data_IF_254256064299
#
_entry.id   IF_254256064299
#
_cell.length_a   1.000
_cell.length_b   1.000
_cell.length_c   1.000
_cell.angle_alpha   90.00
_cell.angle_beta   90.00
_cell.angle_gamma   90.00
#
_symmetry.space_group_name_H-M   'P 1'
#
loop_
_entity.id
_entity.type
_entity.pdbx_description
1 polymer ?
#
# COMPACT_ATOMS: atom_id res chain seq x y z
N UNK A 1 -1.24 9.67 6.13
CA UNK A 1 -0.12 8.88 4.71
C UNK A 1 -0.58 7.76 3.64
N UNK A 2 -1.23 7.71 2.65
CA UNK A 2 -1.42 7.27 1.86
C UNK A 2 -0.34 6.01 1.41
N UNK A 3 -0.89 4.65 1.40
CA UNK A 3 0.37 3.66 1.01
C UNK A 3 1.23 4.03 0.02
N UNK A 4 0.78 4.86 -1.58
CA UNK A 4 1.74 4.80 -2.37
C UNK A 4 2.44 5.81 -2.22
N UNK A 5 3.03 6.30 -1.48
CA UNK A 5 4.07 7.43 -0.81
C UNK A 5 5.33 6.59 -0.80
N UNK A 6 4.97 5.47 -0.07
CA UNK A 6 5.94 4.55 -0.23
C UNK A 6 7.35 4.00 -1.32
N UNK A 7 6.45 3.95 -2.34
CA UNK A 7 6.69 3.89 -3.75
C UNK A 7 7.77 5.10 -4.11
N UNK A 8 7.74 6.34 -3.49
CA UNK A 8 8.74 7.06 -3.44
C UNK A 8 9.39 7.71 -2.42
N UNK A 9 9.00 7.88 -1.51
CA UNK A 9 9.68 7.64 -0.14
C UNK A 9 11.13 7.21 0.00
N UNK A 10 12.42 7.82 0.03
CA UNK A 10 13.37 7.02 0.72
C UNK A 10 14.36 8.05 1.88
N UNK A 11 15.47 7.11 2.37
CA UNK A 11 15.16 7.50 3.49
C UNK A 11 16.59 8.89 3.26
N UNK A 12 16.15 10.13 3.89
CA UNK A 12 16.71 11.84 3.61
C UNK A 12 17.74 11.89 3.66
N UNK A 13 18.75 10.71 4.48
CA UNK A 13 19.77 10.67 5.08
C UNK A 13 20.97 9.59 4.16
N UNK A 14 20.99 8.63 3.81
CA UNK A 14 21.26 7.35 3.17
C UNK A 14 20.92 7.15 2.06
N UNK A 15 19.71 7.52 1.35
CA UNK A 15 19.03 7.31 0.21
C UNK A 15 18.41 5.85 0.09
N UNK A 16 18.18 5.36 1.42
CA UNK A 16 18.08 3.60 1.33
C UNK A 16 16.44 3.88 0.98
N UNK A 17 16.37 2.99 0.24
CA UNK A 17 14.73 2.29 -0.37
C UNK A 17 14.25 0.25 -0.34
N UNK A 18 13.49 0.26 -0.30
CA UNK A 18 11.98 0.99 0.44
C UNK A 18 12.46 1.12 1.98
N UNK A 19 11.60 1.45 2.59
CA UNK A 19 11.66 2.26 3.87
C UNK A 19 10.18 1.03 4.49
N UNK A 20 10.72 0.61 5.58
CA UNK A 20 9.59 -0.40 6.38
C UNK A 20 8.28 0.82 7.39
N UNK A 21 7.37 0.25 7.20
CA UNK A 21 6.14 1.04 7.69
C UNK A 21 5.53 0.69 8.80
N UNK A 22 5.59 1.23 10.61
CA UNK A 22 4.86 0.51 10.95
C UNK A 22 3.56 1.16 11.51
N UNK A 23 2.71 0.94 11.24
CA UNK A 23 1.10 1.52 11.32
C UNK A 23 0.84 1.42 12.69
N UNK A 24 0.08 2.45 13.60
CA UNK A 24 -0.38 2.10 14.77
C UNK A 24 -2.10 2.83 14.49
N UNK A 25 -2.13 3.72 13.21
CA UNK A 25 -3.50 4.21 13.55
C UNK A 25 -4.02 4.14 11.96
N UNK A 26 -4.87 4.14 11.30
CA UNK A 26 -6.06 4.54 10.50
C UNK A 26 -6.24 5.34 10.11
N UNK A 27 -6.49 6.72 9.51
CA UNK A 27 -7.85 7.75 9.32
C UNK A 27 -8.84 6.93 9.14
N UNK A 28 -10.16 7.64 9.90
CA UNK A 28 -11.44 7.26 9.36
C UNK A 28 -11.84 7.29 8.13
N UNK A 29 -12.24 6.45 7.81
CA UNK A 29 -13.01 6.46 6.09
C UNK A 29 -14.21 6.68 6.01
N UNK A 30 -14.97 6.79 5.10
CA UNK A 30 -16.42 6.85 4.86
C UNK A 30 -17.10 5.66 5.26
N UNK A 31 -18.05 5.56 4.99
CA UNK A 31 -19.08 4.18 5.63
C UNK A 31 -19.14 3.48 4.36
N UNK A 32 -19.21 3.80 3.45
CA UNK A 32 -19.12 3.20 2.03
C UNK A 32 -17.86 2.67 1.69
N UNK A 33 -16.67 3.31 2.16
CA UNK A 33 -15.47 2.79 2.06
C UNK A 33 -15.24 1.71 2.76
N UNK A 34 -15.97 1.66 3.89
CA UNK A 34 -16.08 0.80 5.13
C UNK A 34 -16.64 -0.50 4.94
N UNK A 35 -18.13 -0.62 4.08
CA UNK A 35 -18.83 -1.21 3.98
C UNK A 35 -17.80 -2.41 2.57
N UNK A 36 -17.52 -1.74 1.39
CA UNK A 36 -16.34 -2.13 0.49
C UNK A 36 -15.32 -3.06 1.56
N UNK A 37 -14.53 -2.37 2.19
CA UNK A 37 -13.91 -3.59 2.48
C UNK A 37 -14.09 -4.81 4.10
N UNK A 38 -15.59 -4.29 4.29
CA UNK A 38 -16.21 -5.61 4.78
C UNK A 38 -16.23 -6.50 3.98
N UNK A 39 -17.08 -6.50 2.75
CA UNK A 39 -17.34 -7.00 1.67
C UNK A 39 -17.44 -6.99 0.42
N UNK A 40 -16.10 -6.61 0.22
CA UNK A 40 -15.90 -6.17 -1.51
C UNK A 40 -16.54 -7.64 -2.86
N UNK A 41 -17.14 -6.19 -3.49
CA UNK A 41 -18.50 -6.41 -5.09
C UNK A 41 -18.21 -5.83 -5.62
N UNK A 42 -18.52 -5.79 -6.63
CA UNK A 42 -18.48 -4.49 -8.05
C UNK A 42 -19.49 -3.46 -7.49
N UNK A 43 -20.90 -3.85 -6.89
CA UNK A 43 -21.82 -2.89 -6.32
C UNK A 43 -21.40 -2.11 -5.01
N UNK A 44 -20.62 -3.00 -4.24
CA UNK A 44 -19.81 -2.00 -3.19
C UNK A 44 -18.37 -1.14 -3.59
N UNK A 45 -17.56 -0.92 -4.66
CA UNK A 45 -17.00 -0.78 -5.46
C UNK A 45 -17.83 0.67 -5.85
N UNK A 46 -18.59 0.41 -6.81
CA UNK A 46 -19.60 1.95 -7.29
C UNK A 46 -19.98 2.48 -6.20
N UNK A 47 -20.43 1.88 -5.41
CA UNK A 47 -21.02 2.63 -4.24
C UNK A 47 -20.07 3.77 -3.30
N UNK A 48 -19.25 3.14 -3.12
CA UNK A 48 -17.56 3.50 -2.40
C UNK A 48 -16.93 5.03 -3.33
N UNK A 49 -16.62 4.39 -4.62
CA UNK A 49 -16.00 5.30 -5.42
C UNK A 49 -16.55 5.53 -6.84
N UNK A 50 -17.67 5.34 -7.21
CA UNK A 50 -18.60 6.10 -8.63
C UNK A 50 -18.32 4.90 -9.26
N UNK A 51 -17.30 4.41 -9.61
CA UNK A 51 -16.78 3.25 -10.67
C UNK A 51 -16.34 2.34 -10.20
N UNK A 52 -15.69 1.40 -10.99
CA UNK A 52 -14.56 0.31 -10.92
C UNK A 52 -12.96 1.13 -11.06
N UNK A 53 -12.62 0.99 -10.25
CA UNK A 53 -10.66 1.82 -10.15
C UNK A 53 -9.63 0.97 -11.69
N UNK A 54 -9.77 0.08 -12.04
CA UNK A 54 -9.30 0.25 -13.05
C UNK A 54 -10.26 0.30 -14.65
N UNK A 55 -9.51 0.55 -15.27
CA UNK A 55 -9.83 0.95 -16.98
C UNK A 55 -9.03 -0.12 -18.20
N UNK A 56 -10.37 -0.42 -18.43
CA UNK A 56 -10.10 -1.25 -19.86
C UNK A 56 -10.09 -0.23 -21.30
N UNK A 57 -9.10 -0.98 -22.30
CA UNK A 57 -9.53 -0.14 -23.74
C UNK A 57 -9.13 -1.49 -24.83
N UNK A 58 -9.36 -1.60 -25.41
CA UNK A 58 -8.63 -1.79 -26.56
C UNK A 58 -7.73 -1.58 -27.59
N UNK A 59 -6.94 -1.19 -28.24
CA UNK A 59 -6.07 -0.60 -28.98
C UNK A 59 -6.51 -0.96 -30.42
N UNK A 60 -5.77 -0.13 -31.97
CA UNK A 60 -6.12 -0.31 -32.93
C UNK A 60 -5.44 -1.60 -33.47
N UNK A 61 -4.65 -2.43 -32.77
CA UNK A 61 -4.42 -3.75 -33.00
C UNK A 61 -5.45 -4.86 -32.73
N UNK A 62 -6.50 -4.21 -31.56
CA UNK A 62 -7.18 -5.33 -30.79
C UNK A 62 -6.48 -5.63 -29.68
N UNK A 63 -5.24 -5.30 -29.16
CA UNK A 63 -5.08 -6.13 -27.92
C UNK A 63 -5.52 -4.98 -26.48
N UNK A 64 -6.06 -5.92 -25.78
CA UNK A 64 -6.60 -5.05 -24.60
C UNK A 64 -5.42 -4.76 -23.74
N UNK A 65 -5.95 -3.01 -23.28
CA UNK A 65 -4.74 -2.42 -22.72
C UNK A 65 -5.46 -2.19 -21.12
N UNK A 66 -4.73 -2.10 -20.04
CA UNK A 66 -5.27 -1.35 -18.77
C UNK A 66 -4.73 -0.70 -17.73
N UNK A 67 -5.25 0.29 -17.66
CA UNK A 67 -4.40 1.13 -16.60
C UNK A 67 -5.78 1.54 -15.70
N UNK A 68 -4.52 1.75 -14.43
CA UNK A 68 -5.46 2.77 -13.11
C UNK A 68 -4.84 4.19 -12.60
N UNK A 69 -4.82 3.87 -11.06
CA UNK A 69 -4.22 4.70 -10.35
C UNK A 69 -2.57 4.49 -9.80
N UNK A 70 -2.79 3.13 -9.75
CA UNK A 70 -0.87 2.24 -9.08
C UNK A 70 -0.22 2.17 -10.45
N UNK A 71 -0.69 2.14 -11.46
CA UNK A 71 0.03 1.65 -12.67
C UNK A 71 -0.29 2.74 -14.01
N UNK A 72 0.59 3.84 -13.90
CA UNK A 72 0.48 5.03 -14.64
C UNK A 72 0.30 4.59 -16.29
N UNK A 73 -0.65 5.33 -16.73
CA UNK A 73 -1.00 5.23 -18.45
C UNK A 73 -1.44 3.61 -18.54
N UNK A 74 -2.11 3.54 -19.98
CA UNK A 74 -2.30 1.67 -20.01
C UNK A 74 -1.11 1.10 -20.49
N UNK A 75 -1.52 0.31 -20.11
CA UNK A 75 -0.41 -1.02 -20.38
C UNK A 75 -0.80 -2.43 -21.39
N UNK A 76 -0.23 -2.69 -21.89
CA UNK A 76 -1.16 -4.11 -22.64
C UNK A 76 -0.92 -5.23 -21.42
N UNK A 77 -2.15 -5.97 -21.35
CA UNK A 77 -2.59 -7.34 -19.97
C UNK A 77 -1.30 -7.09 -19.68
N UNK A 78 -0.49 -8.55 -19.95
CA UNK A 78 0.48 -9.11 -20.03
C UNK A 78 1.55 -8.30 -18.77
N UNK A 79 2.11 -7.26 -19.72
CA UNK A 79 3.05 -6.12 -18.83
C UNK A 79 1.89 -5.22 -17.34
N UNK A 80 1.01 -4.97 -17.41
CA UNK A 80 0.32 -4.47 -16.57
C UNK A 80 0.13 -5.79 -15.21
N UNK A 81 -0.40 -7.31 -15.68
CA UNK A 81 -0.35 -8.02 -14.63
C UNK A 81 1.20 -8.13 -13.78
N UNK A 82 2.25 -8.02 -14.35
CA UNK A 82 3.75 -8.13 -13.93
C UNK A 82 4.19 -6.95 -12.76
N UNK A 83 3.46 -5.72 -13.46
CA UNK A 83 3.47 -4.58 -12.43
C UNK A 83 3.01 -4.45 -11.10
N UNK A 84 1.60 -5.18 -11.54
CA UNK A 84 0.64 -5.52 -10.38
C UNK A 84 1.70 -6.75 -9.37
N UNK A 85 1.83 -7.34 -10.00
CA UNK A 85 2.95 -7.64 -8.74
C UNK A 85 3.93 -7.37 -8.38
N UNK A 86 4.83 -6.58 -8.85
CA UNK A 86 5.38 -5.43 -8.26
C UNK A 86 4.93 -4.56 -6.99
N UNK A 87 3.83 -4.10 -7.40
CA UNK A 87 2.90 -3.50 -6.62
C UNK A 87 2.19 -4.15 -5.33
N UNK A 88 2.15 -5.59 -5.21
CA UNK A 88 1.74 -6.23 -4.71
C UNK A 88 3.32 -6.27 -3.44
N UNK A 89 4.30 -6.42 -4.10
CA UNK A 89 5.30 -6.79 -3.24
C UNK A 89 5.59 -5.82 -2.82
N UNK A 90 5.51 -4.57 -3.20
CA UNK A 90 5.96 -3.51 -2.51
C UNK A 90 5.36 -3.09 -0.87
N UNK A 91 3.77 -4.02 -1.03
CA UNK A 91 3.30 -3.75 0.57
C UNK A 91 4.18 -4.67 1.40
N UNK A 92 5.00 -5.51 0.79
CA UNK A 92 5.63 -6.66 1.91
C UNK A 92 6.50 -5.51 3.24
N UNK A 93 6.86 -4.61 2.68
CA UNK A 93 7.21 -3.78 4.20
C UNK A 93 6.07 -2.95 4.85
N UNK A 94 5.15 -3.23 5.21
CA UNK A 94 3.86 -2.70 5.93
C UNK A 94 3.65 -3.66 7.22
N UNK A 95 4.05 -2.62 8.11
CA UNK A 95 3.89 -3.80 9.74
C UNK A 95 2.59 -3.27 10.33
N UNK A 96 1.23 -3.68 9.90
CA UNK A 96 0.28 -3.23 10.64
C UNK A 96 -0.30 -3.46 12.23
N UNK A 97 0.10 -2.72 13.14
CA UNK A 97 -0.10 -3.02 14.59
C UNK A 97 -1.97 -2.46 15.17
N UNK A 98 -2.38 -2.11 14.42
CA UNK A 98 -3.65 -1.87 14.38
C UNK A 98 -4.97 -3.30 14.62
N UNK A 99 -6.06 -2.93 15.10
CA UNK A 99 -7.39 -3.91 15.19
C UNK A 99 -7.86 -3.65 14.38
N UNK A 100 -7.64 -2.73 13.16
CA UNK A 100 -8.19 -2.92 11.84
C UNK A 100 -8.32 -3.66 11.19
N UNK A 101 -9.86 -4.05 10.43
CA UNK A 101 -10.27 -4.79 9.40
C UNK A 101 -8.61 -4.60 8.11
N UNK A 102 -7.93 -3.40 7.83
CA UNK A 102 -7.15 -3.38 6.91
C UNK A 102 -5.56 -4.30 7.17
N UNK A 103 -5.96 -4.94 8.30
CA UNK A 103 -4.57 -6.23 8.40
C UNK A 103 -4.97 -7.12 7.93
N UNK A 104 -6.29 -7.61 7.60
CA UNK A 104 -6.93 -8.78 7.07
C UNK A 104 -6.72 -8.50 5.14
N UNK A 105 -6.96 -7.28 5.42
CA UNK A 105 -6.93 -7.00 3.64
C UNK A 105 -5.52 -7.14 3.20
N UNK A 106 -4.41 -6.82 4.07
CA UNK A 106 -3.23 -6.74 3.69
C UNK A 106 -2.73 -8.09 3.60
N UNK A 107 -3.45 -8.68 4.02
CA UNK A 107 -2.98 -10.33 3.88
C UNK A 107 -3.59 -11.15 2.92
N UNK A 108 -4.92 -10.55 2.60
CA UNK A 108 -5.22 -10.83 1.80
C UNK A 108 -4.91 -10.75 -0.02
N UNK A 109 -4.71 -9.10 0.57
CA UNK A 109 -3.21 -8.84 -0.76
C UNK A 109 -2.30 -9.12 -1.06
N UNK A 110 -1.33 -9.60 -0.31
CA UNK A 110 -0.51 -10.01 0.16
C UNK A 110 -0.28 -11.69 -0.89
N UNK A 111 -1.07 -12.46 0.02
CA UNK A 111 -1.54 -13.57 -0.71
C UNK A 111 -2.72 -14.31 -1.30
N UNK A 112 -3.76 -14.49 -1.49
CA UNK A 112 -4.74 -14.96 -2.41
C UNK A 112 -5.10 -13.78 -3.48
N UNK A 113 -4.82 -12.75 -3.18
CA UNK A 113 -4.71 -11.41 -4.54
C UNK A 113 -3.53 -11.91 -5.29
N UNK A 114 -2.21 -11.69 -4.47
CA UNK A 114 -1.11 -12.11 -5.38
C UNK A 114 -0.77 -13.53 -6.46
N UNK A 115 -1.93 -14.29 -5.42
CA UNK A 115 -1.56 -16.26 -5.87
C UNK A 115 -2.68 -15.89 -7.68
N UNK A 116 -3.49 -15.60 -7.31
CA UNK A 116 -4.33 -14.76 -8.28
C UNK A 116 -4.36 -14.55 -9.29
N UNK A 117 -3.81 -13.67 -9.41
CA UNK A 117 -3.04 -12.49 -10.29
C UNK A 117 -1.16 -13.24 -11.11
N UNK A 118 -1.13 -13.86 -10.21
CA UNK A 118 0.04 -14.91 -10.79
C UNK A 118 -0.20 -15.97 -11.24
N UNK A 119 -1.29 -16.59 -10.77
CA UNK A 119 -2.10 -17.69 -11.68
C UNK A 119 -2.75 -17.19 -13.40
N UNK A 120 -3.05 -15.61 -13.41
CA UNK A 120 -3.75 -14.92 -14.43
C UNK A 120 -2.41 -15.06 -15.27
N UNK A 121 -1.26 -14.49 -14.53
CA UNK A 121 -0.37 -14.10 -15.39
C UNK A 121 0.30 -15.65 -16.14
N UNK A 122 0.39 -16.81 -15.41
CA UNK A 122 0.52 -17.76 -16.30
C UNK A 122 -0.13 -18.59 -17.09
N UNK A 123 -1.92 -18.36 -17.06
CA UNK A 123 -2.95 -18.32 -17.75
C UNK A 123 -3.02 -17.54 -18.86
N UNK A 124 -2.52 -16.80 -18.80
CA UNK A 124 -1.98 -15.99 -20.48
C UNK A 124 -0.94 -16.35 -20.92
N UNK A 125 0.10 -16.71 -20.49
CA UNK A 125 1.30 -17.37 -21.22
C UNK A 125 1.03 -18.62 -21.66
N UNK A 126 0.27 -18.90 -21.37
CA UNK A 126 -0.57 -20.16 -22.28
C UNK A 126 -1.31 -20.42 -22.88
N UNK A 127 -1.71 -19.17 -23.24
CA UNK A 127 -2.75 -18.42 -24.75
C UNK A 127 -4.10 -18.30 -23.89
N UNK A 128 -4.78 -18.20 -22.77
CA UNK A 128 -5.90 -17.71 -22.35
C UNK A 128 -5.97 -16.16 -22.19
N UNK A 129 -7.39 -15.75 -23.26
CA UNK A 129 -7.60 -14.75 -23.11
C UNK A 129 -7.80 -13.79 -22.43
N UNK A 130 -6.97 -12.39 -22.45
CA UNK A 130 -7.60 -11.53 -21.12
C UNK A 130 -8.74 -10.89 -21.07
N UNK A 131 -9.79 -11.41 -22.00
CA UNK A 131 -11.41 -11.10 -21.89
C UNK A 131 -11.90 -12.18 -20.77
N UNK A 132 -11.38 -13.57 -20.82
CA UNK A 132 -11.52 -14.41 -20.02
C UNK A 132 -10.76 -14.46 -18.62
N UNK A 133 -9.80 -13.84 -18.40
CA UNK A 133 -9.24 -13.88 -17.19
C UNK A 133 -9.42 -12.52 -16.49
N UNK A 134 -9.56 -11.36 -16.97
CA UNK A 134 -10.02 -9.93 -16.38
C UNK A 134 -10.98 -10.26 -15.29
N UNK A 135 -12.36 -10.81 -15.87
CA UNK A 135 -13.05 -11.19 -14.64
C UNK A 135 -13.20 -11.90 -13.49
N UNK A 136 -12.01 -12.62 -13.75
CA UNK A 136 -11.69 -13.72 -12.65
C UNK A 136 -10.74 -12.68 -11.45
N UNK A 137 -9.81 -11.62 -11.90
CA UNK A 137 -9.26 -10.53 -11.13
C UNK A 137 -9.32 -9.66 -10.74
N UNK A 138 -10.66 -9.34 -11.93
CA UNK A 138 -11.15 -7.60 -11.42
C UNK A 138 -11.69 -7.44 -9.79
N UNK A 139 -11.93 -7.82 -9.08
CA UNK A 139 -12.23 -7.56 -7.84
C UNK A 139 -10.79 -7.29 -6.83
N UNK A 140 -10.12 -8.40 -7.29
CA UNK A 140 -8.67 -8.19 -6.23
C UNK A 140 -8.13 -7.00 -6.72
N UNK A 141 -8.12 -6.27 -7.92
CA UNK A 141 -7.37 -5.65 -9.01
C UNK A 141 -7.85 -3.96 -7.88
N UNK A 142 -9.24 -3.97 -8.08
CA UNK A 142 -9.77 -3.12 -7.60
C UNK A 142 -9.62 -3.11 -5.84
N UNK A 143 -9.31 -3.85 -5.32
CA UNK A 143 -9.11 -4.10 -3.99
C UNK A 143 -7.48 -3.72 -3.61
N UNK A 144 -6.91 -4.09 -4.04
CA UNK A 144 -5.20 -3.55 -4.25
C UNK A 144 -5.23 -2.01 -4.27
N UNK A 145 -6.00 -1.39 -5.51
CA UNK A 145 -5.67 0.21 -6.16
C UNK A 145 -6.77 0.86 -4.59
N UNK A 146 -8.07 0.27 -4.05
CA UNK A 146 -9.02 1.22 -2.83
C UNK A 146 -7.52 0.56 -1.95
N UNK A 147 -6.80 -0.13 -0.92
CA UNK A 147 -6.27 -0.01 -0.84
C UNK A 147 -4.81 0.95 -0.59
N UNK A 148 -4.25 0.75 -1.73
CA UNK A 148 -3.05 1.34 -2.01
C UNK A 148 -3.58 3.74 -2.49
N UNK A 149 -4.47 3.43 -2.51
CA UNK A 149 -5.21 5.01 -3.00
C UNK A 149 -6.49 5.66 -2.30
N UNK A 150 -7.01 4.47 -1.26
CA UNK A 150 -8.29 4.90 -0.66
C UNK A 150 -8.19 5.07 0.63
N UNK A 151 -7.26 4.20 1.32
CA UNK A 151 -6.95 4.46 2.81
C UNK A 151 -5.85 5.24 3.13
N UNK A 152 -5.54 6.19 4.44
CA UNK A 152 -4.75 6.97 5.00
C UNK A 152 -4.55 6.74 6.33
N UNK A 153 -2.73 6.30 6.48
CA UNK A 153 -2.18 6.02 7.77
C UNK A 153 -2.43 7.50 8.34
N UNK A 154 -2.94 7.40 9.65
CA UNK A 154 -2.76 8.83 10.29
C UNK A 154 -1.92 8.86 11.27
N UNK A 155 -1.48 8.04 12.06
CA UNK A 155 0.06 7.74 12.89
C UNK A 155 0.66 6.08 12.88
N UNK A 156 1.89 6.73 12.69
CA UNK A 156 2.65 5.51 12.15
C UNK A 156 3.97 5.93 12.13
N UNK A 157 4.95 4.56 12.18
CA UNK A 157 6.58 5.03 11.65
C UNK A 157 7.03 4.61 9.86
N UNK A 158 7.88 5.51 9.49
CA UNK A 158 8.37 4.61 8.54
C UNK A 158 10.34 4.37 9.21
N UNK A 159 10.31 3.15 8.39
CA UNK A 159 12.09 3.07 9.71
C UNK A 159 12.89 2.70 8.08
N UNK A 160 14.37 3.09 8.19
CA UNK A 160 14.68 3.01 7.19
C UNK A 160 15.60 1.57 7.90
N UNK A 161 15.93 0.29 6.77
CA UNK A 161 16.50 -0.94 6.98
C UNK A 161 17.96 -0.73 7.49
N UNK A 162 18.35 0.31 6.53
CA UNK A 162 20.45 0.43 6.86
C UNK A 162 20.53 1.14 7.71
N UNK A 163 20.29 3.12 7.81
CA UNK A 163 20.95 3.41 9.15
C UNK A 163 19.67 3.13 10.26
N UNK A 164 18.83 2.81 10.55
CA UNK A 164 18.50 2.54 11.66
C UNK A 164 17.52 3.79 12.26
N UNK A 165 17.83 5.11 11.12
CA UNK A 165 16.73 6.10 11.36
C UNK A 165 15.21 5.61 11.15
N UNK A 166 14.72 6.64 12.05
CA UNK A 166 12.97 6.30 12.21
C UNK A 166 12.16 7.91 12.02
N UNK A 167 10.93 7.63 10.85
CA UNK A 167 10.30 9.31 10.95
C UNK A 167 8.48 9.11 10.85
N UNK A 168 8.03 9.49 12.08
CA UNK A 168 6.94 9.36 12.59
C UNK A 168 6.43 10.11 11.32
N UNK A 169 4.76 9.23 11.13
CA UNK A 169 3.90 9.99 10.23
C UNK A 169 2.73 10.41 11.65
N UNK A 170 2.68 11.51 11.52
CA UNK A 170 1.40 12.36 12.56
C UNK A 170 0.39 13.05 11.95
N UNK A 171 -0.81 12.70 11.82
CA UNK A 171 -1.86 13.60 11.51
C UNK A 171 -1.73 13.36 9.71
N UNK A 172 -1.62 11.99 9.31
CA UNK A 172 -0.90 11.84 8.18
C UNK A 172 -0.36 12.34 7.26
N UNK A 173 1.03 13.10 7.81
CA UNK A 173 2.31 13.47 7.50
C UNK A 173 3.16 12.84 7.52
N UNK A 174 4.19 12.24 6.59
CA UNK A 174 5.49 11.50 7.14
C UNK A 174 6.49 12.96 7.64
N UNK A 175 6.59 13.06 8.73
CA UNK A 175 7.91 13.82 8.76
C UNK A 175 9.16 13.98 8.69
N UNK A 176 9.94 13.54 7.57
CA UNK A 176 11.13 13.29 6.79
C UNK A 176 12.48 13.96 7.25
N UNK A 177 12.56 15.00 8.27
CA UNK A 177 13.64 16.08 8.56
C UNK A 177 15.19 15.04 8.88
N UNK A 178 15.93 15.96 8.17
CA UNK A 178 17.02 15.47 8.64
C UNK A 178 16.99 15.67 10.27
N UNK A 179 18.58 14.91 10.72
CA UNK A 179 18.32 15.07 12.52
C UNK A 179 18.61 16.06 12.81
N UNK A 180 19.36 17.14 12.70
CA UNK A 180 19.62 18.19 12.87
C UNK A 180 18.40 19.76 12.63
N UNK A 181 17.24 19.17 12.02
CA UNK A 181 16.18 19.66 11.92
C UNK A 181 14.68 19.25 12.82
N UNK A 182 15.04 18.11 13.71
CA UNK A 182 14.05 17.32 14.37
C UNK A 182 14.37 17.80 16.19
N UNK A 183 13.31 18.00 16.67
CA UNK A 183 12.79 18.01 18.23
C UNK A 183 12.77 16.98 18.44
N UNK A 184 13.76 16.52 19.52
CA UNK A 184 13.71 15.98 20.41
C UNK A 184 12.72 15.69 21.67
N UNK A 185 12.46 16.12 22.23
CA UNK A 185 11.42 16.53 22.85
C UNK A 185 9.95 15.75 22.38
N UNK A 186 9.88 16.62 21.04
CA UNK A 186 8.20 15.57 20.13
C UNK A 186 8.35 14.48 19.76
N UNK A 187 9.60 14.08 19.30
CA UNK A 187 9.86 12.79 19.34
C UNK A 187 9.64 11.74 19.75
N UNK A 188 10.20 11.91 21.52
CA UNK A 188 9.91 11.11 21.99
C UNK A 188 8.76 10.91 23.01
N UNK A 189 8.02 12.39 23.10
CA UNK A 189 6.82 12.24 23.41
C UNK A 189 5.63 11.16 22.53
N UNK A 190 6.01 11.38 20.78
CA UNK A 190 5.67 10.28 19.93
C UNK A 190 5.87 8.66 20.44
N UNK A 191 7.25 8.63 20.42
CA UNK A 191 7.77 7.63 21.00
C UNK A 191 7.21 6.67 22.38
N UNK A 192 6.45 8.08 23.07
CA UNK A 192 6.23 7.11 24.25
C UNK A 192 4.87 6.83 24.54
N UNK A 193 4.17 7.98 23.68
CA UNK A 193 2.49 7.65 23.31
C UNK A 193 2.18 6.02 22.85
N UNK A 194 3.55 5.94 21.55
CA UNK A 194 3.38 4.39 20.66
C UNK A 194 4.01 3.16 21.31
N UNK A 195 4.26 3.68 22.36
CA UNK A 195 6.00 2.53 23.19
C UNK A 195 5.38 1.22 22.94
N UNK A 196 3.99 0.17 22.77
CA UNK A 196 3.29 -1.24 22.65
C UNK A 196 3.97 -1.35 21.65
N UNK A 197 3.14 -0.67 20.18
CA UNK A 197 3.09 -0.92 18.85
C UNK A 197 4.10 -0.97 18.81
N UNK A 198 5.41 0.11 18.78
CA UNK A 198 6.78 0.61 18.08
C UNK A 198 7.96 -0.54 18.37
N UNK A 199 7.92 -1.35 17.51
CA UNK A 199 9.43 -2.34 17.53
C UNK A 199 10.52 -2.06 18.46
N UNK A 200 10.84 -3.06 19.07
CA UNK A 200 12.07 -2.78 20.34
C UNK A 200 13.08 -1.86 19.31
N UNK A 201 13.60 -2.31 18.14
CA UNK A 201 14.96 -1.82 17.86
C UNK A 201 14.76 -0.33 17.49
N UNK A 202 13.44 0.28 17.14
CA UNK A 202 13.28 1.74 17.37
C UNK A 202 13.32 2.39 18.58
N UNK A 203 13.07 1.35 19.64
CA UNK A 203 12.87 2.06 20.98
C UNK A 203 14.11 1.65 21.84
N UNK A 204 14.79 1.12 21.67
CA UNK A 204 16.44 0.65 22.03
C UNK A 204 17.37 1.57 21.27
N UNK A 205 17.12 1.43 19.93
CA UNK A 205 18.40 1.77 18.77
C UNK A 205 18.17 2.60 17.97
N UNK A 206 16.90 3.39 18.26
CA UNK A 206 16.78 4.40 16.98
C UNK A 206 17.38 5.55 17.36
N UNK A 207 17.46 5.76 15.60
CA UNK A 207 18.06 7.22 15.02
C UNK A 207 17.26 8.05 14.57
N UNK A 208 17.69 9.34 15.21
CA UNK A 208 18.35 10.02 16.36
C UNK A 208 18.05 9.49 17.79
N UNK A 209 16.92 9.80 17.74
CA UNK A 209 16.50 10.10 19.61
C UNK A 209 16.03 8.02 19.58
N UNK A 210 16.14 7.76 20.73
CA UNK A 210 15.01 6.29 21.29
C UNK A 210 14.79 6.72 23.01
N UNK A 211 13.71 5.51 23.63
CA UNK A 211 13.22 6.14 24.80
C UNK A 211 14.39 5.43 25.57
#
# INVERSE_FOLDING_TARGET
MKPFLTEILACPIDKSFPLDVFIFKWENFPPEVLEFFQNPTLDTITKAFGNTLIHFAEDDDGQVQIGDLIVLGKKPFGEYLNLILEKIKELEVFHDTTNSLLISKLSDILNSVRENVSRASEALKKGTTPKTLLPTIELDLNLLNAYKQRVEIEEGILRCPKCKRWYPIVETIPQMLPDNLRHQKKDLEFLTKWQTPVPIDITREGQPWHL
#
